data_IF_673684467903
#
_entry.id   IF_673684467903
#
_cell.length_a   1.000
_cell.length_b   1.000
_cell.length_c   1.000
_cell.angle_alpha   90.00
_cell.angle_beta   90.00
_cell.angle_gamma   90.00
#
_symmetry.space_group_name_H-M   'P 1'
#
loop_
_entity.id
_entity.type
_entity.pdbx_description
1 polymer ?
#
# COMPACT_ATOMS: atom_id res chain seq x y z
N UNK A 1 34.70 11.91 47.97
CA UNK A 1 32.67 12.68 47.89
C UNK A 1 32.65 12.73 46.64
N UNK A 2 33.08 12.13 45.06
CA UNK A 2 32.45 12.85 44.36
C UNK A 2 31.78 11.93 43.25
N UNK A 3 32.05 10.40 43.56
CA UNK A 3 31.65 9.52 42.12
C UNK A 3 29.86 9.29 43.07
N UNK A 4 29.48 9.63 43.59
CA UNK A 4 27.87 9.29 43.98
C UNK A 4 26.85 10.21 43.65
N UNK A 5 27.47 11.70 43.50
CA UNK A 5 26.88 12.60 42.88
C UNK A 5 26.37 12.68 41.04
N UNK A 6 27.45 11.18 40.77
CA UNK A 6 26.99 11.51 39.32
C UNK A 6 26.42 10.02 38.98
N UNK A 7 26.00 8.95 39.92
CA UNK A 7 24.92 7.97 39.94
C UNK A 7 23.88 7.97 40.16
N UNK A 8 23.03 9.23 41.09
CA UNK A 8 21.69 9.24 41.12
C UNK A 8 21.21 10.16 40.07
N UNK A 9 22.27 11.06 39.05
CA UNK A 9 21.52 11.76 38.07
C UNK A 9 20.89 10.96 36.78
N UNK A 10 22.32 10.14 36.60
CA UNK A 10 21.38 9.02 35.50
C UNK A 10 20.63 8.20 35.78
N UNK A 11 20.23 7.81 36.70
CA UNK A 11 19.03 6.74 36.99
C UNK A 11 17.56 7.95 37.37
N UNK A 12 17.38 8.80 36.96
CA UNK A 12 16.41 9.74 37.10
C UNK A 12 16.32 9.96 35.64
N UNK A 13 17.07 9.97 34.40
CA UNK A 13 16.81 10.61 33.30
C UNK A 13 16.37 9.13 32.93
N UNK A 14 16.92 7.69 33.03
CA UNK A 14 16.19 6.85 32.73
C UNK A 14 14.51 6.53 32.82
N UNK A 15 14.15 7.25 33.94
CA UNK A 15 12.51 7.18 34.58
C UNK A 15 11.69 7.52 33.58
N UNK A 16 12.20 8.76 33.30
CA UNK A 16 11.55 9.91 32.56
C UNK A 16 11.94 9.61 30.65
N UNK A 17 12.38 8.56 30.40
CA UNK A 17 12.40 7.92 29.07
C UNK A 17 11.49 6.50 28.98
N UNK A 18 11.01 6.01 30.06
CA UNK A 18 10.45 4.99 29.80
C UNK A 18 8.67 5.52 30.31
N UNK A 19 8.51 6.45 30.40
CA UNK A 19 7.05 6.56 30.31
C UNK A 19 6.90 7.76 29.44
N UNK A 20 6.88 7.07 27.91
CA UNK A 20 5.91 7.51 26.60
C UNK A 20 5.25 5.98 26.45
N UNK A 21 4.16 5.81 26.49
CA UNK A 21 3.25 5.30 25.98
C UNK A 21 2.84 3.58 25.36
N UNK A 22 2.59 2.78 26.08
CA UNK A 22 1.64 2.00 25.25
C UNK A 22 0.94 1.46 26.09
N UNK A 23 -0.36 1.77 26.26
CA UNK A 23 -1.51 1.52 27.18
C UNK A 23 -2.46 0.58 25.95
N UNK A 24 -3.00 -0.34 26.99
CA UNK A 24 -4.14 -0.84 26.28
C UNK A 24 -4.42 -2.76 26.46
N UNK A 25 -4.48 -3.18 27.60
CA UNK A 25 -4.95 -4.46 27.81
C UNK A 25 -6.65 -4.45 27.43
N UNK A 26 -6.81 -5.49 26.44
CA UNK A 26 -8.65 -5.21 26.03
C UNK A 26 -8.67 -6.74 25.79
N UNK A 27 -9.45 -6.77 27.19
CA UNK A 27 -10.32 -8.08 27.81
C UNK A 27 -11.80 -7.97 26.80
N UNK A 28 -12.15 -8.98 26.35
CA UNK A 28 -13.28 -9.32 26.21
C UNK A 28 -14.65 -8.79 24.94
N UNK A 29 -14.72 -9.13 24.24
CA UNK A 29 -16.14 -9.86 23.42
C UNK A 29 -17.27 -8.56 23.59
N UNK A 30 -17.39 -8.24 22.27
CA UNK A 30 -18.93 -8.32 21.35
C UNK A 30 -18.91 -7.37 20.45
N UNK A 31 -18.91 -8.15 19.27
CA UNK A 31 -19.55 -7.97 18.23
C UNK A 31 -18.96 -8.31 16.77
N UNK A 32 -19.40 -9.31 15.74
CA UNK A 32 -18.82 -9.59 14.95
C UNK A 32 -18.83 -8.26 14.04
N UNK A 33 -18.10 -7.81 13.58
CA UNK A 33 -17.68 -7.18 12.07
C UNK A 33 -16.94 -7.94 11.61
N UNK A 34 -16.77 -8.38 10.56
CA UNK A 34 -16.33 -9.28 9.36
C UNK A 34 -14.95 -7.83 9.13
N UNK A 35 -14.27 -7.81 9.92
CA UNK A 35 -12.94 -6.82 10.01
C UNK A 35 -12.56 -7.70 9.11
N UNK A 36 -12.21 -7.18 7.34
CA UNK A 36 -11.45 -7.36 6.25
C UNK A 36 -9.72 -6.72 6.81
N UNK A 37 -8.81 -7.89 6.92
CA UNK A 37 -7.57 -7.65 7.58
C UNK A 37 -7.12 -5.97 7.07
N UNK A 38 -6.39 -5.43 8.19
CA UNK A 38 -5.46 -4.51 7.25
C UNK A 38 -4.72 -4.58 6.73
N UNK A 39 -4.63 -5.07 5.16
CA UNK A 39 -3.99 -5.44 4.67
C UNK A 39 -3.85 -4.15 3.35
N UNK A 40 -4.89 -2.94 3.72
CA UNK A 40 -5.63 -1.93 3.20
C UNK A 40 -4.47 -0.94 3.01
N UNK A 41 -3.60 -0.75 3.23
CA UNK A 41 -2.50 0.10 3.09
C UNK A 41 -1.65 -0.49 2.07
N UNK A 42 -1.94 -0.52 0.58
CA UNK A 42 -1.63 -1.01 -0.39
C UNK A 42 -0.99 -0.09 -0.74
N UNK A 43 0.23 0.64 -1.19
CA UNK A 43 0.35 1.22 -2.08
C UNK A 43 0.46 1.40 -3.87
N UNK A 44 -0.52 2.01 -4.46
CA UNK A 44 -0.81 2.04 -5.62
C UNK A 44 0.79 0.84 -6.67
N UNK A 45 1.34 1.88 -6.50
CA UNK A 45 2.93 2.12 -6.89
C UNK A 45 3.66 0.64 -6.64
N UNK A 46 3.63 -0.03 -5.65
CA UNK A 46 3.85 -1.49 -5.25
C UNK A 46 2.96 -2.24 -5.89
N UNK A 47 1.65 -2.24 -5.94
CA UNK A 47 0.98 -2.83 -6.70
C UNK A 47 0.76 -3.19 -8.26
N UNK A 48 1.23 -1.79 -8.97
CA UNK A 48 1.87 -1.78 -10.15
C UNK A 48 2.93 -2.45 -10.37
N UNK A 49 3.97 -1.89 -9.62
CA UNK A 49 5.62 -2.74 -9.92
C UNK A 49 4.82 -4.36 -9.68
N UNK A 50 4.68 -4.91 -9.08
CA UNK A 50 4.24 -6.75 -8.66
C UNK A 50 3.65 -6.79 -9.64
N UNK A 51 2.90 -6.40 -10.31
CA UNK A 51 1.61 -7.06 -10.98
C UNK A 51 1.42 -6.77 -12.59
N UNK A 52 1.65 -5.27 -12.88
CA UNK A 52 1.57 -4.51 -13.77
C UNK A 52 2.56 -4.67 -14.73
N UNK A 53 4.07 -4.21 -13.86
CA UNK A 53 5.07 -3.72 -14.76
C UNK A 53 5.65 -4.80 -15.49
N UNK A 54 5.31 -5.96 -15.24
CA UNK A 54 5.90 -6.81 -15.80
C UNK A 54 5.25 -7.54 -17.55
N UNK A 55 4.28 -6.86 -17.59
CA UNK A 55 4.21 -6.24 -19.46
C UNK A 55 3.75 -4.59 -20.01
N UNK A 56 3.88 -3.76 -19.03
CA UNK A 56 3.97 -2.12 -18.98
C UNK A 56 4.89 -1.84 -18.50
N UNK A 57 5.77 -2.30 -18.13
CA UNK A 57 7.27 -1.84 -17.69
C UNK A 57 6.64 -0.54 -16.56
N UNK A 58 7.92 -0.22 -15.67
CA UNK A 58 7.70 0.34 -14.87
C UNK A 58 7.75 2.42 -15.23
N UNK A 59 7.49 2.48 -16.49
CA UNK A 59 7.32 3.54 -17.43
C UNK A 59 5.92 3.62 -18.19
N UNK A 60 5.76 2.01 -18.20
CA UNK A 60 4.51 1.87 -18.65
C UNK A 60 4.32 1.80 -20.44
N UNK A 61 5.61 1.54 -20.63
CA UNK A 61 6.72 1.23 -22.35
C UNK A 61 6.54 0.02 -22.71
N UNK A 62 6.91 -0.95 -21.91
CA UNK A 62 7.42 -2.35 -22.34
C UNK A 62 6.74 -2.77 -23.55
N UNK A 63 5.25 -2.70 -23.50
CA UNK A 63 5.02 -3.17 -24.12
C UNK A 63 4.66 -4.91 -24.55
N UNK A 64 4.86 -5.54 -23.77
CA UNK A 64 4.91 -7.16 -23.62
C UNK A 64 4.04 -7.75 -23.79
N UNK A 65 3.56 -8.54 -25.02
CA UNK A 65 2.23 -9.49 -25.20
C UNK A 65 1.52 -8.14 -25.85
N UNK A 66 2.30 -7.22 -26.83
CA UNK A 66 1.61 -5.90 -27.47
C UNK A 66 0.32 -5.10 -26.18
N UNK A 67 0.79 -5.15 -24.76
CA UNK A 67 0.21 -4.14 -24.04
C UNK A 67 0.68 -2.80 -24.50
N UNK A 68 -0.43 -1.60 -23.92
CA UNK A 68 -0.63 -0.43 -24.72
C UNK A 68 0.56 0.40 -23.65
N UNK A 69 0.83 1.25 -24.56
CA UNK A 69 1.53 2.27 -23.70
C UNK A 69 0.89 3.23 -23.07
N UNK A 70 1.09 2.84 -21.64
CA UNK A 70 0.36 4.13 -20.67
C UNK A 70 0.50 5.03 -20.64
N UNK A 71 1.32 5.87 -20.93
CA UNK A 71 2.37 7.48 -20.96
C UNK A 71 0.78 7.78 -22.06
N UNK A 72 0.51 7.07 -23.12
CA UNK A 72 -0.55 8.42 -23.66
C UNK A 72 -2.21 7.68 -23.48
N UNK A 73 -2.06 7.48 -22.67
CA UNK A 73 -3.75 7.02 -22.32
C UNK A 73 -4.65 7.85 -21.98
N UNK A 74 -5.89 8.09 -22.42
CA UNK A 74 -6.69 9.25 -21.76
C UNK A 74 -8.01 8.44 -21.03
N UNK A 75 -7.55 7.39 -21.01
CA UNK A 75 -8.65 6.69 -20.45
C UNK A 75 -9.29 7.38 -18.75
N UNK A 76 -10.38 6.88 -18.21
CA UNK A 76 -11.22 7.72 -16.95
C UNK A 76 -10.84 6.38 -15.84
N UNK A 77 -10.80 6.77 -14.77
CA UNK A 77 -10.59 5.82 -13.16
C UNK A 77 -11.36 4.97 -13.93
N UNK A 78 -13.14 5.34 -14.00
CA UNK A 78 -14.08 3.73 -14.45
C UNK A 78 -13.77 2.87 -15.44
N UNK A 79 -12.63 3.45 -16.67
CA UNK A 79 -12.81 2.71 -17.59
C UNK A 79 -11.40 1.90 -17.38
N UNK A 80 -10.28 2.38 -16.56
CA UNK A 80 -9.07 1.84 -16.40
C UNK A 80 -9.70 0.71 -15.24
N UNK A 81 -9.98 0.96 -14.27
CA UNK A 81 -10.94 -0.12 -13.77
C UNK A 81 -11.55 -1.17 -13.86
N UNK A 82 -12.35 -0.69 -14.83
CA UNK A 82 -12.97 -2.55 -15.57
C UNK A 82 -12.33 -2.98 -16.65
N UNK A 83 -10.91 -2.43 -17.06
CA UNK A 83 -10.04 -2.88 -17.44
C UNK A 83 -9.54 -3.96 -16.64
N UNK A 84 -9.06 -3.71 -15.44
CA UNK A 84 -8.44 -4.28 -14.24
C UNK A 84 -9.32 -5.72 -14.28
N UNK A 85 -10.59 -5.12 -13.95
CA UNK A 85 -11.50 -5.88 -13.30
C UNK A 85 -11.98 -7.39 -14.61
N UNK A 86 -12.09 -6.71 -16.00
CA UNK A 86 -12.35 -7.69 -16.72
C UNK A 86 -10.97 -8.32 -17.43
N UNK A 87 -10.42 -7.59 -17.61
CA UNK A 87 -9.04 -7.93 -18.44
C UNK A 87 -9.33 -7.61 -19.86
N UNK A 88 -8.26 -7.71 -20.42
CA UNK A 88 -8.48 -7.18 -22.45
C UNK A 88 -7.13 -7.88 -22.77
N UNK A 89 -7.38 -8.45 -23.74
CA UNK A 89 -6.64 -9.22 -24.78
C UNK A 89 -5.83 -10.19 -23.87
N UNK A 90 -4.54 -10.28 -23.94
CA UNK A 90 -3.95 -11.02 -23.13
C UNK A 90 -3.22 -10.54 -21.82
N UNK A 91 -4.25 -9.31 -21.43
CA UNK A 91 -4.37 -9.07 -20.11
C UNK A 91 -5.19 -9.78 -18.95
N UNK A 92 -4.41 -10.26 -17.88
CA UNK A 92 -5.82 -11.10 -17.20
C UNK A 92 -6.59 -9.93 -16.22
N UNK A 93 -8.06 -10.73 -16.48
CA UNK A 93 -8.57 -10.04 -15.04
C UNK A 93 -7.87 -10.35 -13.66
N UNK A 94 -8.09 -9.01 -13.14
CA UNK A 94 -7.53 -8.85 -11.43
C UNK A 94 -8.58 -8.97 -10.59
N UNK A 95 -9.95 -9.13 -10.55
CA UNK A 95 -11.49 -9.16 -9.69
C UNK A 95 -10.97 -9.97 -8.64
N UNK A 96 -10.39 -11.59 -8.97
CA UNK A 96 -10.13 -11.98 -7.89
C UNK A 96 -8.98 -12.05 -7.48
N UNK A 97 -7.96 -10.89 -7.48
CA UNK A 97 -6.04 -10.97 -7.01
C UNK A 97 -6.50 -9.73 -6.23
N UNK A 98 -7.13 -8.71 -6.67
CA UNK A 98 -7.15 -7.61 -6.25
C UNK A 98 -8.43 -6.72 -5.77
N UNK A 99 -8.77 -6.54 -4.29
CA UNK A 99 -9.79 -5.87 -4.02
C UNK A 99 -10.04 -4.02 -4.53
N UNK A 100 -11.10 -3.68 -3.77
CA UNK A 100 -11.79 -2.50 -4.39
C UNK A 100 -10.53 -1.92 -4.43
N UNK A 101 -10.39 -1.32 -3.02
CA UNK A 101 -8.78 -0.42 -2.94
C UNK A 101 -8.23 -0.50 -3.44
N UNK A 102 -7.19 -1.48 -3.60
CA UNK A 102 -5.60 -1.39 -4.50
C UNK A 102 -6.14 -1.00 -5.91
N UNK A 103 -7.55 -2.06 -6.82
CA UNK A 103 -7.97 -1.40 -7.79
C UNK A 103 -7.84 0.03 -7.88
N UNK A 104 -8.38 1.17 -6.95
CA UNK A 104 -8.59 2.31 -7.16
C UNK A 104 -6.89 2.71 -7.03
N UNK A 105 -6.03 2.15 -6.32
CA UNK A 105 -4.92 3.22 -5.67
C UNK A 105 -4.07 2.20 -7.03
N UNK A 106 -4.17 1.22 -7.54
CA UNK A 106 -3.60 1.18 -9.03
C UNK A 106 -3.62 1.92 -9.87
N UNK A 107 -4.86 1.85 -10.42
CA UNK A 107 -5.61 3.28 -11.17
C UNK A 107 -4.81 4.32 -10.99
N UNK A 108 -5.03 5.24 -9.62
CA UNK A 108 -5.12 6.54 -9.46
C UNK A 108 -2.88 6.65 -10.20
N UNK A 109 -2.07 5.34 -9.58
CA UNK A 109 -0.83 5.38 -9.84
C UNK A 109 -0.77 5.25 -11.06
N UNK A 110 -1.47 4.46 -12.16
CA UNK A 110 -1.77 4.22 -13.64
C UNK A 110 -1.33 5.87 -14.16
N UNK A 111 -2.17 6.68 -14.10
CA UNK A 111 -2.31 7.73 -14.14
C UNK A 111 -1.48 9.02 -13.97
N UNK A 112 -0.49 8.82 -13.15
CA UNK A 112 1.02 9.48 -12.88
C UNK A 112 2.13 8.87 -14.06
N UNK A 113 1.99 7.79 -14.99
CA UNK A 113 2.42 7.46 -15.96
C UNK A 113 2.48 8.18 -16.83
N UNK A 114 1.08 9.45 -17.14
CA UNK A 114 0.94 10.22 -18.34
C UNK A 114 1.77 11.02 -18.14
N UNK A 115 2.69 11.32 -19.53
CA UNK A 115 3.26 12.50 -20.37
C UNK A 115 3.04 12.61 -21.69
#
# INVERSE_FOLDING_TARGET
MVRYFYGVLVLLVFCLYSCHNTDGSSKGVLKEVKESKPDAVSDGAITYRKRCAVCHGNDGAAGIYNAAYLGISTMDDASIAKVLKSGKGAMPSFSNSLNEVQIMQVTSYIKTLRH
#
